data_IF_199233032185
#
_entry.id   IF_199233032185
#
_cell.length_a   1.000
_cell.length_b   1.000
_cell.length_c   1.000
_cell.angle_alpha   90.00
_cell.angle_beta   90.00
_cell.angle_gamma   90.00
#
_symmetry.space_group_name_H-M   'P 1'
#
loop_
_entity.id
_entity.type
_entity.pdbx_description
1 polymer ?
#
# COMPACT_ATOMS: atom_id res chain seq x y z
N UNK A 1 -55.10 -20.45 23.67
CA UNK A 1 -53.87 -20.68 25.05
C UNK A 1 -53.36 -21.25 23.73
N UNK A 2 -51.45 -21.13 23.49
CA UNK A 2 -51.04 -20.46 24.32
C UNK A 2 -49.31 -19.75 23.54
N UNK A 3 -49.71 -18.57 24.36
CA UNK A 3 -48.24 -17.72 23.77
C UNK A 3 -46.60 -18.76 24.48
N UNK A 4 -45.35 -18.73 23.61
CA UNK A 4 -44.80 -19.40 23.69
C UNK A 4 -44.00 -18.08 23.08
N UNK A 5 -43.00 -17.48 24.50
CA UNK A 5 -41.61 -16.51 24.06
C UNK A 5 -40.51 -17.17 23.95
N UNK A 6 -39.88 -16.19 22.61
CA UNK A 6 -38.55 -16.31 22.84
C UNK A 6 -37.75 -16.37 24.47
N UNK A 7 -36.75 -17.60 24.29
CA UNK A 7 -35.35 -17.03 25.18
C UNK A 7 -34.19 -15.84 25.13
N UNK A 8 -34.15 -14.63 25.92
CA UNK A 8 -32.91 -13.87 25.91
C UNK A 8 -31.69 -14.71 25.97
N UNK A 9 -31.07 -14.02 25.45
CA UNK A 9 -29.84 -14.32 25.46
C UNK A 9 -28.73 -13.48 26.19
N UNK A 10 -27.93 -13.91 27.81
CA UNK A 10 -27.54 -13.34 28.26
C UNK A 10 -25.86 -13.15 28.23
N UNK A 11 -25.37 -11.83 27.89
CA UNK A 11 -24.10 -11.12 27.69
C UNK A 11 -23.06 -11.43 28.97
N UNK A 12 -21.77 -12.16 29.37
CA UNK A 12 -20.44 -12.64 29.97
C UNK A 12 -20.31 -11.52 30.49
N UNK A 13 -19.74 -11.67 31.98
CA UNK A 13 -19.19 -10.19 32.76
C UNK A 13 -17.98 -9.89 32.47
N UNK A 14 -17.68 -8.87 32.58
CA UNK A 14 -16.02 -8.21 32.65
C UNK A 14 -15.12 -8.70 33.60
N UNK A 15 -13.97 -8.74 33.74
CA UNK A 15 -12.67 -9.15 34.57
C UNK A 15 -12.35 -7.76 34.86
N UNK A 16 -13.12 -7.06 35.71
CA UNK A 16 -11.98 -6.22 36.47
C UNK A 16 -10.27 -6.59 37.64
N UNK A 17 -9.42 -6.04 36.83
CA UNK A 17 -7.78 -6.35 37.87
C UNK A 17 -7.49 -5.29 38.13
N UNK A 18 -7.30 -4.71 39.03
CA UNK A 18 -7.17 -3.88 39.93
C UNK A 18 -7.10 -4.02 41.03
N UNK A 19 -6.00 -4.95 41.91
CA UNK A 19 -5.45 -4.67 43.34
C UNK A 19 -4.39 -5.78 43.00
N UNK A 20 -3.06 -5.05 43.40
CA UNK A 20 -2.06 -5.66 44.28
C UNK A 20 -0.79 -4.50 43.69
N UNK A 21 -0.49 -4.88 44.97
CA UNK A 21 1.21 -3.86 45.01
C UNK A 21 1.36 -2.54 45.51
N UNK A 22 0.73 -2.09 46.63
CA UNK A 22 1.47 -0.92 47.57
C UNK A 22 2.35 -1.65 48.21
N UNK A 23 3.97 -0.80 48.27
CA UNK A 23 4.71 -0.90 48.91
C UNK A 23 6.06 -0.17 48.44
N UNK A 24 5.58 0.76 49.04
CA UNK A 24 7.14 1.43 49.76
C UNK A 24 7.54 2.64 49.24
N UNK A 25 7.21 4.11 49.23
CA UNK A 25 8.15 5.04 49.84
C UNK A 25 9.65 5.52 49.12
N UNK A 26 9.71 6.71 48.55
CA UNK A 26 10.04 7.87 49.07
C UNK A 26 10.64 9.00 48.35
N UNK A 27 10.26 10.20 48.49
CA UNK A 27 10.44 11.25 48.05
C UNK A 27 11.94 11.72 47.98
N UNK A 28 12.27 12.33 46.60
CA UNK A 28 13.03 13.69 46.67
C UNK A 28 12.67 14.69 45.58
N UNK A 29 12.70 16.00 45.55
CA UNK A 29 12.61 16.77 44.50
C UNK A 29 13.60 17.70 44.19
N UNK A 30 14.01 18.29 42.79
CA UNK A 30 14.40 19.23 42.43
C UNK A 30 15.84 19.43 42.07
N UNK A 31 16.27 20.07 41.21
CA UNK A 31 15.72 20.89 39.96
C UNK A 31 15.96 21.01 38.58
N UNK A 32 15.30 21.39 37.94
CA UNK A 32 15.43 22.27 36.50
C UNK A 32 17.09 22.96 36.49
N UNK A 33 18.11 23.46 35.66
CA UNK A 33 18.94 24.34 35.50
C UNK A 33 18.45 24.42 33.82
N UNK A 34 18.82 25.80 33.42
CA UNK A 34 18.57 27.00 32.38
C UNK A 34 19.36 27.06 31.73
N UNK A 35 19.63 27.14 30.59
CA UNK A 35 20.02 28.16 29.23
C UNK A 35 21.14 28.07 28.81
N UNK A 36 21.63 28.35 27.63
CA UNK A 36 21.88 29.99 27.02
C UNK A 36 20.95 29.61 25.65
N UNK A 37 19.88 31.05 25.11
CA UNK A 37 20.21 31.31 23.96
C UNK A 37 21.90 31.50 23.11
N UNK A 38 21.64 31.16 21.82
CA UNK A 38 21.92 32.00 20.35
C UNK A 38 22.27 30.98 19.46
N UNK A 39 21.30 31.57 18.42
CA UNK A 39 22.15 32.22 17.47
C UNK A 39 20.61 31.78 16.00
N UNK A 40 20.92 33.26 15.79
CA UNK A 40 19.80 34.00 14.58
C UNK A 40 20.24 32.95 13.04
N UNK A 41 19.60 32.79 12.60
CA UNK A 41 19.77 31.48 10.98
C UNK A 41 18.68 31.40 10.22
N UNK A 42 17.88 32.46 9.36
CA UNK A 42 17.12 32.20 8.68
C UNK A 42 17.20 30.69 8.05
N UNK A 43 16.34 29.48 8.21
CA UNK A 43 16.31 28.49 7.81
C UNK A 43 15.28 29.01 6.43
N UNK A 44 16.07 28.79 4.87
CA UNK A 44 15.72 28.30 3.90
C UNK A 44 14.69 27.95 3.34
N UNK A 45 13.42 28.07 2.88
CA UNK A 45 12.37 26.82 2.75
C UNK A 45 12.48 26.47 1.69
N UNK A 46 13.75 26.34 0.62
CA UNK A 46 14.45 25.29 -0.35
C UNK A 46 14.97 23.90 0.04
N UNK A 47 15.26 23.91 1.76
CA UNK A 47 15.85 22.39 1.97
C UNK A 47 14.60 21.95 2.05
N UNK A 48 13.43 21.94 2.22
CA UNK A 48 12.54 20.74 2.28
C UNK A 48 12.29 20.04 1.03
N UNK A 49 12.52 20.38 0.21
CA UNK A 49 11.71 20.00 -1.22
C UNK A 49 13.01 18.81 -1.90
N UNK A 50 14.31 18.93 -1.11
CA UNK A 50 15.28 18.15 -1.68
C UNK A 50 15.22 16.51 -0.94
N UNK A 51 14.40 16.85 0.41
CA UNK A 51 14.01 15.35 1.27
C UNK A 51 13.25 14.51 0.74
N UNK A 52 12.55 14.97 0.10
CA UNK A 52 11.59 13.79 -0.79
C UNK A 52 11.55 13.92 -2.30
N UNK A 53 13.06 14.42 -2.98
CA UNK A 53 12.93 13.87 -3.93
C UNK A 53 13.53 12.17 -4.43
N UNK A 54 13.32 12.13 -5.57
CA UNK A 54 13.89 10.19 -5.82
C UNK A 54 15.51 10.76 -5.69
N UNK A 55 15.68 9.71 -5.75
CA UNK A 55 17.42 9.62 -6.22
C UNK A 55 17.15 9.80 -7.33
N UNK A 56 18.22 10.52 -8.01
CA UNK A 56 18.22 10.61 -9.65
C UNK A 56 19.05 9.20 -10.15
N UNK A 57 18.10 8.77 -10.77
CA UNK A 57 18.47 7.55 -11.59
C UNK A 57 19.64 7.76 -13.25
N UNK A 58 20.42 8.54 -12.62
CA UNK A 58 21.36 9.10 -13.92
C UNK A 58 23.19 8.97 -13.67
N UNK A 59 22.96 7.67 -13.64
CA UNK A 59 24.43 7.58 -13.90
C UNK A 59 24.56 6.51 -14.67
N UNK A 60 24.69 6.62 -15.99
CA UNK A 60 25.34 5.97 -17.10
C UNK A 60 27.34 5.67 -16.83
N UNK A 61 26.87 4.51 -16.28
CA UNK A 61 28.39 3.51 -15.95
C UNK A 61 28.71 3.36 -17.53
N UNK A 62 29.44 4.10 -18.60
CA UNK A 62 30.29 3.71 -19.90
C UNK A 62 30.91 2.15 -19.04
N UNK A 63 30.69 1.68 -19.77
CA UNK A 63 32.14 0.20 -19.56
C UNK A 63 31.41 -1.02 -20.90
N UNK A 64 32.34 -0.39 -22.15
CA UNK A 64 32.36 -1.23 -23.55
C UNK A 64 33.12 -2.40 -23.17
N UNK A 65 32.45 -3.60 -23.01
CA UNK A 65 32.96 -5.04 -22.64
C UNK A 65 31.69 -5.53 -23.85
N UNK A 66 32.23 -6.04 -25.04
CA UNK A 66 31.46 -6.92 -25.98
C UNK A 66 31.65 -8.34 -26.41
N UNK A 67 30.13 -8.73 -26.40
CA UNK A 67 30.18 -10.08 -26.58
C UNK A 67 29.52 -11.54 -25.65
N UNK A 68 28.46 -10.91 -24.85
CA UNK A 68 27.60 -11.56 -24.70
C UNK A 68 26.02 -10.70 -24.93
N UNK A 69 25.20 -11.59 -26.32
CA UNK A 69 24.04 -11.01 -26.56
C UNK A 69 22.94 -11.57 -25.51
N UNK A 70 23.27 -10.14 -24.30
CA UNK A 70 22.19 -10.61 -23.35
C UNK A 70 20.34 -10.59 -24.22
N UNK A 71 19.84 -11.46 -23.94
CA UNK A 71 18.80 -11.78 -24.49
C UNK A 71 17.44 -11.33 -23.04
N UNK A 72 17.42 -9.77 -23.80
CA UNK A 72 17.05 -8.70 -23.42
C UNK A 72 15.38 -9.60 -22.72
N UNK A 73 14.85 -9.15 -21.30
CA UNK A 73 13.52 -9.88 -20.99
C UNK A 73 12.46 -10.06 -21.70
N UNK A 74 11.83 -11.63 -21.20
CA UNK A 74 10.91 -12.11 -22.28
C UNK A 74 10.24 -10.70 -22.62
N UNK A 75 9.44 -10.08 -23.56
CA UNK A 75 9.38 -8.55 -23.64
C UNK A 75 7.69 -8.63 -23.78
N UNK A 76 7.20 -9.49 -23.15
CA UNK A 76 5.87 -9.92 -23.39
C UNK A 76 5.45 -10.72 -22.11
N UNK A 77 4.20 -9.90 -21.61
CA UNK A 77 3.30 -10.92 -20.72
C UNK A 77 2.71 -12.05 -21.42
N UNK A 78 2.46 -12.83 -20.51
CA UNK A 78 1.64 -14.42 -20.63
C UNK A 78 -0.08 -13.73 -21.21
N UNK A 79 -0.61 -14.62 -21.77
CA UNK A 79 -1.91 -14.54 -22.10
C UNK A 79 -2.76 -15.24 -20.77
N UNK A 80 -2.05 -15.63 -20.14
CA UNK A 80 -2.85 -16.22 -18.67
C UNK A 80 -2.42 -15.28 -17.56
N UNK A 81 -1.73 -14.34 -17.36
CA UNK A 81 -0.80 -13.19 -16.88
C UNK A 81 -1.99 -12.03 -16.50
N UNK A 82 -1.77 -12.05 -14.83
CA UNK A 82 -3.06 -11.13 -14.19
C UNK A 82 -2.29 -10.22 -13.73
N UNK A 83 -2.40 -8.85 -14.07
CA UNK A 83 -1.23 -7.89 -13.08
C UNK A 83 -2.47 -7.19 -12.35
N UNK A 84 -2.04 -6.96 -11.07
CA UNK A 84 -2.98 -5.75 -9.86
C UNK A 84 -1.82 -5.02 -9.55
N UNK A 85 -2.55 -3.57 -10.21
CA UNK A 85 -1.94 -2.31 -10.45
C UNK A 85 -2.59 -1.36 -9.53
N UNK A 86 -2.01 -0.29 -8.79
CA UNK A 86 -2.78 0.57 -8.12
C UNK A 86 -1.84 1.89 -7.76
N UNK A 87 -1.66 3.11 -7.98
CA UNK A 87 -1.06 4.16 -7.19
C UNK A 87 -0.60 3.60 -5.56
N UNK A 88 0.44 3.44 -5.11
CA UNK A 88 0.71 3.53 -3.63
C UNK A 88 -0.13 4.06 -3.14
N UNK A 89 -0.57 3.13 -2.33
CA UNK A 89 -1.77 3.57 -0.77
C UNK A 89 -2.97 3.33 -1.40
N UNK A 90 -3.42 2.95 -2.66
CA UNK A 90 -4.45 2.79 -2.83
C UNK A 90 -5.33 1.00 -2.41
N UNK A 91 -4.66 0.68 -1.98
CA UNK A 91 -5.17 -0.50 -1.37
C UNK A 91 -4.39 -1.74 -2.10
N UNK A 92 -3.22 -1.83 -2.61
CA UNK A 92 -2.56 -2.68 -3.37
C UNK A 92 -2.43 -4.36 -2.67
N UNK A 93 -1.88 -3.89 -1.63
CA UNK A 93 -2.26 -5.54 -0.65
C UNK A 93 -3.55 -5.94 -0.89
N UNK A 94 -4.59 -5.07 -0.51
CA UNK A 94 -6.02 -5.65 -0.98
C UNK A 94 -6.46 -6.55 -2.13
N UNK A 95 -5.83 -5.97 -2.82
CA UNK A 95 -6.29 -6.23 -4.41
C UNK A 95 -5.16 -7.46 -4.65
N UNK A 96 -4.22 -7.35 -4.28
CA UNK A 96 -3.19 -8.25 -4.40
C UNK A 96 -3.23 -9.67 -3.67
N UNK A 97 -4.17 -9.88 -2.36
CA UNK A 97 -4.49 -11.30 -1.43
C UNK A 97 -6.08 -11.52 -2.13
N UNK A 98 -6.48 -10.69 -2.75
CA UNK A 98 -8.29 -11.05 -3.57
C UNK A 98 -7.71 -11.83 -4.42
N UNK A 99 -7.43 -11.11 -5.23
CA UNK A 99 -6.94 -12.06 -6.50
C UNK A 99 -6.25 -13.58 -6.51
N UNK A 100 -4.75 -13.71 -5.66
CA UNK A 100 -4.71 -14.28 -5.19
C UNK A 100 -5.39 -15.62 -4.41
N UNK A 101 -6.26 -15.26 -3.71
CA UNK A 101 -7.36 -15.74 -3.10
C UNK A 101 -8.54 -16.58 -4.36
N UNK A 102 -9.03 -15.81 -5.08
CA UNK A 102 -9.94 -15.78 -6.34
C UNK A 102 -8.88 -16.76 -7.78
N UNK A 103 -7.73 -16.75 -7.87
CA UNK A 103 -6.38 -17.72 -8.39
C UNK A 103 -6.47 -19.06 -8.09
N UNK A 104 -6.24 -19.28 -6.75
CA UNK A 104 -6.24 -20.22 -5.49
C UNK A 104 -7.05 -20.81 -4.86
N UNK A 105 -8.34 -20.49 -5.58
CA UNK A 105 -9.40 -21.18 -5.05
C UNK A 105 -9.83 -21.23 -3.58
N UNK A 106 -9.72 -20.11 -2.70
CA UNK A 106 -9.85 -19.90 -1.68
C UNK A 106 -8.47 -20.56 -0.65
N UNK A 107 -7.88 -21.36 -1.33
CA UNK A 107 -6.39 -21.68 -0.64
C UNK A 107 -4.98 -20.75 -0.54
N UNK A 108 -4.78 -20.80 0.84
CA UNK A 108 -4.20 -19.96 1.46
C UNK A 108 -2.65 -20.47 0.80
N UNK A 109 -1.41 -19.02 0.92
CA UNK A 109 -0.34 -19.96 0.95
C UNK A 109 0.36 -20.43 2.38
N UNK A 110 1.04 -21.40 1.55
CA UNK A 110 1.79 -22.24 2.72
C UNK A 110 2.80 -21.21 3.73
N UNK A 111 3.35 -20.50 3.05
CA UNK A 111 4.24 -19.50 3.95
C UNK A 111 4.02 -17.74 3.14
N UNK A 112 5.19 -16.61 3.17
CA UNK A 112 5.58 -15.80 2.48
C UNK A 112 6.74 -15.95 1.10
N UNK A 113 7.07 -17.15 0.86
CA UNK A 113 7.90 -17.37 -0.13
C UNK A 113 7.06 -18.13 -0.73
N UNK A 114 5.87 -18.74 -0.81
CA UNK A 114 4.99 -19.05 -1.57
C UNK A 114 4.15 -18.66 -2.34
N UNK A 115 3.68 -17.72 -0.98
CA UNK A 115 3.24 -16.26 -2.04
C UNK A 115 3.75 -15.83 -2.55
N UNK A 116 4.84 -15.18 -2.35
CA UNK A 116 5.69 -14.11 -3.56
C UNK A 116 6.21 -14.62 -4.59
N UNK A 117 6.30 -16.25 -4.47
CA UNK A 117 6.14 -17.01 -5.85
C UNK A 117 5.34 -16.98 -6.96
N UNK A 118 4.57 -16.62 -6.27
CA UNK A 118 2.23 -16.01 -7.06
C UNK A 118 2.43 -15.04 -7.33
N UNK A 119 2.91 -14.13 -6.62
CA UNK A 119 2.46 -13.12 -6.67
C UNK A 119 3.47 -12.05 -6.54
N UNK A 120 4.76 -11.69 -7.27
CA UNK A 120 5.58 -11.18 -6.99
C UNK A 120 5.45 -9.65 -7.78
N UNK A 121 6.60 -8.80 -6.50
CA UNK A 121 6.16 -7.29 -6.69
C UNK A 121 7.00 -6.97 -7.68
N UNK A 122 6.95 -6.54 -9.61
CA UNK A 122 7.84 -5.90 -10.47
C UNK A 122 8.99 -5.70 -9.60
N UNK A 123 8.77 -4.42 -9.43
CA UNK A 123 9.14 -3.40 -9.33
C UNK A 123 10.37 -3.35 -8.24
N UNK A 124 10.24 -4.78 -7.23
CA UNK A 124 11.00 -4.99 -6.04
C UNK A 124 11.69 -6.09 -5.94
N UNK A 125 11.10 -7.16 -7.09
CA UNK A 125 11.87 -8.44 -7.19
C UNK A 125 12.43 -8.65 -8.60
N UNK A 126 12.06 -7.63 -9.59
CA UNK A 126 12.79 -7.64 -10.80
C UNK A 126 11.91 -8.27 -11.93
N UNK A 127 12.15 -8.23 -13.10
CA UNK A 127 11.37 -8.93 -14.10
C UNK A 127 11.74 -10.25 -13.95
N UNK A 128 12.82 -10.98 -13.59
CA UNK A 128 13.25 -12.22 -13.24
C UNK A 128 12.32 -12.88 -12.21
N UNK A 129 11.24 -12.62 -11.65
CA UNK A 129 10.87 -13.12 -10.57
C UNK A 129 9.25 -13.19 -11.11
N UNK A 130 8.91 -12.33 -12.34
CA UNK A 130 7.64 -12.60 -12.99
C UNK A 130 8.32 -14.03 -14.36
N UNK A 131 9.36 -13.80 -14.50
CA UNK A 131 9.63 -14.72 -15.70
C UNK A 131 9.55 -16.62 -14.95
N UNK A 132 9.78 -16.45 -13.86
CA UNK A 132 9.97 -17.82 -12.73
C UNK A 132 8.67 -17.48 -11.92
N UNK A 133 7.83 -17.01 -12.04
CA UNK A 133 6.22 -16.90 -11.02
C UNK A 133 5.45 -18.31 -11.58
N UNK A 134 5.20 -18.83 -10.69
CA UNK A 134 4.57 -20.09 -10.35
C UNK A 134 3.17 -19.74 -10.38
N UNK A 135 2.48 -20.56 -11.70
CA UNK A 135 0.90 -20.34 -12.42
C UNK A 135 0.27 -20.71 -11.72
N UNK A 136 -1.24 -20.76 -11.60
CA UNK A 136 -1.60 -19.45 -11.61
C UNK A 136 -1.13 -18.55 -10.22
N UNK A 137 -0.65 -17.18 -10.82
CA UNK A 137 -0.61 -16.11 -10.11
C UNK A 137 -0.43 -14.70 -10.63
N UNK A 138 -0.77 -13.84 -9.69
CA UNK A 138 -0.54 -12.10 -10.33
C UNK A 138 0.85 -11.20 -10.01
N UNK A 139 0.74 -10.64 -10.64
CA UNK A 139 1.76 -10.12 -11.04
C UNK A 139 1.52 -8.50 -9.80
N UNK A 140 2.10 -7.85 -9.35
CA UNK A 140 2.15 -6.84 -8.25
C UNK A 140 2.44 -5.47 -9.08
N UNK A 141 2.41 -4.53 -9.61
CA UNK A 141 3.32 -3.31 -10.17
C UNK A 141 2.20 -2.22 -9.43
N UNK A 142 2.75 -0.65 -9.29
CA UNK A 142 2.77 0.68 -9.10
C UNK A 142 3.38 1.32 -10.59
N UNK A 143 3.63 0.83 -11.48
CA UNK A 143 3.82 1.66 -12.45
C UNK A 143 2.57 2.46 -13.53
N UNK A 144 3.01 3.41 -13.63
CA UNK A 144 2.02 3.88 -14.49
C UNK A 144 1.40 3.17 -15.81
N UNK A 145 0.44 3.59 -16.95
CA UNK A 145 0.15 2.40 -18.00
C UNK A 145 1.47 2.38 -19.27
N UNK A 146 1.59 3.47 -19.44
CA UNK A 146 2.76 3.66 -20.66
C UNK A 146 3.93 2.66 -19.87
N UNK A 147 4.27 2.81 -18.60
CA UNK A 147 5.92 2.13 -18.31
C UNK A 147 5.12 0.67 -17.68
N UNK A 148 3.80 0.29 -18.14
CA UNK A 148 3.66 -1.15 -17.57
C UNK A 148 4.15 -2.06 -18.49
N UNK A 149 4.37 -3.31 -18.12
CA UNK A 149 4.48 -4.37 -19.76
C UNK A 149 3.13 -4.40 -20.06
N UNK A 150 2.88 -4.64 -21.36
CA UNK A 150 1.81 -4.57 -21.91
C UNK A 150 1.32 -5.97 -22.65
N UNK A 151 0.48 -6.75 -22.67
CA UNK A 151 -0.35 -7.83 -24.13
C UNK A 151 -1.77 -7.12 -23.75
N UNK A 152 -2.13 -7.43 -25.07
CA UNK A 152 -3.41 -7.41 -25.01
C UNK A 152 -4.67 -8.99 -24.83
N UNK A 153 -3.37 -10.06 -24.14
CA UNK A 153 -3.81 -10.71 -23.73
C UNK A 153 -3.90 -11.50 -22.69
N UNK A 154 -2.78 -10.65 -21.59
CA UNK A 154 -3.05 -10.67 -20.43
C UNK A 154 -3.80 -9.25 -19.61
N UNK A 155 -4.29 -10.04 -18.28
CA UNK A 155 -5.11 -9.13 -17.92
C UNK A 155 -5.13 -7.89 -16.53
N UNK A 156 -5.40 -6.56 -16.75
CA UNK A 156 -5.00 -5.65 -15.78
C UNK A 156 -6.12 -5.41 -14.49
N UNK A 157 -5.95 -5.25 -13.08
CA UNK A 157 -6.96 -4.93 -12.52
C UNK A 157 -6.70 -3.30 -11.99
N UNK A 158 -7.15 -2.86 -12.13
CA UNK A 158 -6.00 -1.41 -11.59
C UNK A 158 -7.67 -0.97 -10.51
N UNK A 159 -6.71 -0.76 -9.51
CA UNK A 159 -7.41 -0.15 -7.95
C UNK A 159 -7.21 1.05 -7.30
N UNK A 160 -8.06 2.17 -7.70
CA UNK A 160 -8.04 3.63 -7.15
C UNK A 160 -8.14 3.41 -5.88
N UNK A 161 -8.39 4.90 -5.25
CA UNK A 161 -8.47 5.04 -4.00
C UNK A 161 -8.69 6.33 -4.05
N UNK A 162 -9.74 7.20 -2.92
CA UNK A 162 -9.43 8.48 -2.97
C UNK A 162 -8.17 9.27 -2.58
N UNK A 163 -8.08 10.81 -3.47
CA UNK A 163 -6.72 10.84 -2.79
C UNK A 163 -6.49 11.67 -1.43
N UNK A 164 -7.80 12.02 -0.95
CA UNK A 164 -7.42 12.20 0.17
C UNK A 164 -6.89 11.06 1.26
N UNK A 165 -7.63 9.99 1.37
CA UNK A 165 -7.54 9.14 2.13
C UNK A 165 -6.03 8.39 1.63
N UNK A 166 -5.69 8.60 0.16
CA UNK A 166 -4.41 7.71 -0.29
C UNK A 166 -3.32 8.76 0.43
N UNK A 167 -3.22 9.89 0.13
CA UNK A 167 -2.38 11.24 0.80
C UNK A 167 -2.13 10.75 2.28
N UNK A 168 -3.27 10.68 3.01
CA UNK A 168 -2.58 10.58 4.62
C UNK A 168 -2.29 8.99 4.63
N UNK A 169 -2.64 7.97 3.97
CA UNK A 169 -2.21 6.72 3.99
C UNK A 169 -0.72 6.59 4.05
N UNK A 170 -0.37 7.57 2.86
CA UNK A 170 0.67 7.83 1.97
C UNK A 170 2.09 8.06 3.22
N UNK A 171 1.86 9.23 3.63
CA UNK A 171 2.16 9.97 4.71
C UNK A 171 2.60 9.32 5.84
N UNK A 172 1.67 8.43 6.35
CA UNK A 172 2.01 7.56 7.14
C UNK A 172 2.74 6.35 6.81
N UNK A 173 2.86 5.84 5.52
CA UNK A 173 3.37 5.12 5.31
C UNK A 173 4.84 5.36 5.05
N UNK A 174 5.11 6.38 4.57
CA UNK A 174 6.41 7.25 4.54
C UNK A 174 7.28 7.29 6.04
N UNK A 175 7.03 7.33 7.02
CA UNK A 175 7.16 7.05 8.50
C UNK A 175 7.60 5.96 9.24
N UNK A 176 7.01 4.97 8.39
CA UNK A 176 7.56 3.78 9.03
C UNK A 176 8.57 3.12 8.04
N UNK A 177 8.54 4.03 6.83
CA UNK A 177 9.60 2.78 5.79
C UNK A 177 11.06 3.54 6.69
N UNK A 178 11.94 2.57 6.47
CA UNK A 178 13.20 2.97 6.98
C UNK A 178 14.15 3.60 6.22
N UNK A 179 13.93 3.47 4.96
CA UNK A 179 15.52 4.06 4.19
C UNK A 179 14.24 5.27 3.63
N UNK A 180 13.26 6.18 4.06
CA UNK A 180 12.28 7.28 3.67
C UNK A 180 11.85 8.05 4.21
N UNK A 181 12.02 7.84 6.33
CA UNK A 181 11.88 8.22 6.74
C UNK A 181 12.34 9.91 7.19
N UNK A 182 11.82 10.43 7.23
CA UNK A 182 12.47 12.13 7.75
C UNK A 182 12.11 12.22 8.75
N UNK A 183 12.64 11.91 9.87
CA UNK A 183 12.71 11.85 10.97
C UNK A 183 11.56 13.35 11.41
N UNK A 184 11.65 13.96 11.02
CA UNK A 184 10.98 15.18 11.10
C UNK A 184 10.23 16.25 9.79
N UNK A 185 9.82 15.32 9.14
CA UNK A 185 8.72 15.65 8.19
C UNK A 185 7.36 15.84 8.81
N UNK A 186 6.59 16.77 8.79
CA UNK A 186 5.28 17.36 9.09
C UNK A 186 4.06 16.94 7.78
N UNK A 187 2.99 16.24 8.25
CA UNK A 187 1.97 16.05 7.32
C UNK A 187 2.12 17.53 6.20
N UNK A 188 2.04 18.47 6.85
CA UNK A 188 1.97 19.97 5.57
C UNK A 188 3.44 19.69 4.45
N UNK A 189 4.21 19.56 5.08
CA UNK A 189 5.32 19.18 3.98
C UNK A 189 5.00 18.16 2.98
N UNK A 190 4.75 17.07 3.66
CA UNK A 190 4.48 15.92 2.56
C UNK A 190 2.95 15.82 2.07
N UNK A 191 2.60 16.97 1.99
CA UNK A 191 0.75 17.03 1.49
C UNK A 191 1.55 18.64 0.55
N UNK A 192 2.23 19.06 0.46
CA UNK A 192 3.24 20.02 -0.02
C UNK A 192 4.02 18.74 -1.58
N UNK A 193 4.65 18.47 -1.23
CA UNK A 193 5.47 17.29 -2.21
C UNK A 193 4.46 15.98 -2.33
N UNK A 194 3.37 15.50 -2.51
CA UNK A 194 2.32 15.09 -2.92
C UNK A 194 1.60 15.98 -3.95
N UNK A 195 1.17 16.96 -3.64
CA UNK A 195 0.59 17.69 -4.49
C UNK A 195 1.74 18.18 -5.83
N UNK A 196 2.62 18.11 -5.80
CA UNK A 196 3.72 18.47 -6.36
C UNK A 196 4.38 17.66 -7.46
N UNK A 197 3.72 16.01 -6.98
CA UNK A 197 4.47 14.93 -7.67
C UNK A 197 5.51 14.56 -7.15
N UNK A 198 5.71 15.24 -6.08
CA UNK A 198 7.07 14.74 -5.76
C UNK A 198 7.29 13.97 -4.34
N UNK A 199 6.92 12.56 -4.90
CA UNK A 199 6.74 11.68 -4.10
C UNK A 199 6.78 10.26 -4.95
N UNK A 200 7.25 9.18 -4.69
CA UNK A 200 7.79 7.74 -5.21
C UNK A 200 6.04 7.62 -6.22
N UNK A 201 6.87 7.02 -7.53
CA UNK A 201 5.63 7.03 -8.61
C UNK A 201 4.80 8.04 -9.08
N UNK A 202 5.44 9.17 -8.54
CA UNK A 202 5.52 10.75 -9.11
C UNK A 202 4.26 11.47 -8.89
N UNK A 203 3.18 12.08 -9.45
CA UNK A 203 2.04 12.34 -9.50
C UNK A 203 0.46 11.83 -9.74
N UNK A 204 -0.34 11.75 -8.71
CA UNK A 204 -1.40 10.53 -8.48
C UNK A 204 -1.81 10.62 -9.51
N UNK A 205 -2.77 11.79 -10.04
CA UNK A 205 -3.68 11.99 -11.33
C UNK A 205 -3.01 11.83 -12.28
N UNK A 206 -1.49 11.78 -12.30
CA UNK A 206 -0.83 11.70 -13.90
C UNK A 206 -1.37 10.27 -14.07
N UNK A 207 -0.94 9.12 -13.06
CA UNK A 207 -0.79 7.83 -12.80
C UNK A 207 -2.37 7.09 -13.30
N UNK A 208 -3.37 7.73 -11.98
CA UNK A 208 -4.64 7.30 -12.43
C UNK A 208 -5.11 7.57 -13.69
N UNK A 209 -5.12 8.69 -13.79
CA UNK A 209 -5.41 9.10 -15.62
C UNK A 209 -4.84 8.23 -16.71
N UNK A 210 -3.93 7.69 -16.55
CA UNK A 210 -3.06 7.07 -17.54
C UNK A 210 -3.64 5.45 -17.49
N UNK A 211 -4.10 5.08 -16.40
CA UNK A 211 -5.14 3.83 -16.43
C UNK A 211 -6.59 3.85 -16.52
N UNK A 212 -7.22 4.92 -16.46
CA UNK A 212 -8.45 5.66 -16.63
C UNK A 212 -8.68 5.89 -17.51
N UNK A 213 -8.00 6.20 -18.84
CA UNK A 213 -8.71 6.45 -20.17
C UNK A 213 -8.44 4.93 -21.01
N UNK A 214 -7.65 3.54 -20.00
CA UNK A 214 -8.40 2.46 -20.52
C UNK A 214 -8.88 1.99 -19.68
N UNK A 215 -9.73 1.91 -18.96
CA UNK A 215 -11.18 1.76 -18.46
C UNK A 215 -11.92 0.90 -19.16
N UNK A 216 -12.33 1.25 -20.06
CA UNK A 216 -13.07 0.83 -21.38
C UNK A 216 -12.47 -0.34 -22.22
N UNK A 217 -11.30 -1.16 -22.21
CA UNK A 217 -10.69 -2.26 -22.89
C UNK A 217 -10.46 -3.34 -21.91
N UNK A 218 -10.78 -4.04 -22.93
CA UNK A 218 -11.44 -5.39 -22.72
C UNK A 218 -10.66 -6.49 -21.82
N UNK A 219 -9.42 -5.88 -21.72
CA UNK A 219 -8.79 -6.82 -20.77
C UNK A 219 -7.76 -5.80 -19.30
N UNK A 220 -8.74 -4.99 -19.45
CA UNK A 220 -8.83 -4.05 -18.02
C UNK A 220 -10.28 -3.85 -17.28
N UNK A 221 -9.81 -4.00 -15.77
CA UNK A 221 -10.78 -4.01 -14.84
C UNK A 221 -10.36 -2.43 -13.73
N UNK A 222 -11.33 -1.90 -13.66
CA UNK A 222 -11.14 -0.57 -12.64
C UNK A 222 -12.55 -0.55 -12.07
N UNK A 223 -11.70 -1.07 -10.32
CA UNK A 223 -12.09 -0.93 -9.00
C UNK A 223 -11.92 0.52 -8.14
N UNK A 224 -12.47 0.76 -7.00
CA UNK A 224 -12.29 1.65 -6.38
C UNK A 224 -12.06 0.92 -5.05
N UNK A 225 -11.02 1.47 -4.24
CA UNK A 225 -11.00 0.60 -2.90
C UNK A 225 -12.12 1.07 -2.10
N UNK A 226 -13.13 1.94 -2.18
CA UNK A 226 -13.99 1.99 -1.34
C UNK A 226 -15.03 1.61 -1.78
N UNK A 227 -15.62 0.94 -2.99
CA UNK A 227 -16.82 -0.41 -3.34
C UNK A 227 -15.56 -1.55 -3.16
N UNK A 228 -14.59 -1.97 -2.99
CA UNK A 228 -14.30 -3.30 -2.24
C UNK A 228 -14.29 -3.17 -0.75
N UNK A 229 -14.38 -2.05 -0.45
CA UNK A 229 -14.30 -2.15 1.48
C UNK A 229 -15.97 -2.23 1.76
N UNK A 230 -16.77 -1.83 0.97
CA UNK A 230 -18.11 -1.16 1.00
C UNK A 230 -18.96 -2.83 1.16
N UNK A 231 -18.71 -3.71 -0.13
CA UNK A 231 -19.00 -4.79 -0.85
C UNK A 231 -18.13 -5.56 -1.22
N UNK A 232 -17.53 -6.61 -0.25
CA UNK A 232 -15.88 -7.02 -0.55
C UNK A 232 -16.93 -8.10 -1.40
N UNK A 233 -17.94 -8.54 -1.40
CA UNK A 233 -18.28 -10.05 -1.95
C UNK A 233 -18.49 -9.64 -3.50
N UNK A 234 -19.38 -8.49 -3.84
CA UNK A 234 -19.90 -8.61 -5.06
C UNK A 234 -18.85 -8.44 -5.64
N UNK A 235 -17.66 -7.29 -5.18
CA UNK A 235 -16.53 -6.76 -5.84
C UNK A 235 -15.40 -7.47 -6.06
N UNK A 236 -15.24 -8.58 -5.17
CA UNK A 236 -14.58 -10.15 -5.61
C UNK A 236 -15.16 -11.15 -6.52
N UNK A 237 -16.31 -11.07 -6.75
CA UNK A 237 -17.10 -11.75 -7.50
C UNK A 237 -17.01 -11.24 -9.15
N UNK A 238 -17.47 -9.76 -9.02
CA UNK A 238 -16.59 -8.78 -10.15
C UNK A 238 -15.29 -9.40 -10.70
N UNK A 239 -14.24 -9.17 -10.29
CA UNK A 239 -12.84 -9.47 -9.89
C UNK A 239 -12.90 -11.40 -10.57
N UNK A 240 -13.10 -11.82 -10.05
CA UNK A 240 -13.21 -13.34 -10.63
C UNK A 240 -13.83 -13.08 -11.95
N UNK A 241 -15.21 -12.86 -11.95
CA UNK A 241 -15.70 -12.61 -13.28
C UNK A 241 -14.67 -12.24 -14.57
N UNK A 242 -14.04 -10.75 -14.10
CA UNK A 242 -13.31 -10.49 -14.99
C UNK A 242 -12.08 -11.46 -15.36
N UNK A 243 -11.35 -12.10 -14.46
CA UNK A 243 -10.38 -12.85 -14.31
C UNK A 243 -10.58 -14.30 -15.56
N UNK A 244 -11.59 -15.03 -15.07
CA UNK A 244 -12.30 -16.25 -15.91
C UNK A 244 -13.80 -16.48 -14.86
N UNK A 245 -14.88 -16.64 -16.07
CA UNK A 245 -15.95 -16.18 -15.80
C UNK A 245 -16.61 -17.31 -15.15
N UNK A 246 -15.85 -18.46 -15.47
CA UNK A 246 -15.83 -19.89 -14.48
C UNK A 246 -15.66 -19.90 -13.42
N UNK A 247 -14.78 -19.02 -12.51
CA UNK A 247 -14.42 -18.59 -11.31
C UNK A 247 -15.91 -18.10 -10.81
N UNK A 248 -15.84 -16.85 -11.84
CA UNK A 248 -17.27 -15.84 -11.06
C UNK A 248 -18.51 -16.73 -10.70
N UNK A 249 -18.63 -18.01 -11.31
CA UNK A 249 -19.60 -18.63 -10.98
C UNK A 249 -19.60 -19.38 -10.25
N UNK A 250 -18.67 -20.22 -10.07
CA UNK A 250 -18.06 -21.12 -8.97
C UNK A 250 -17.94 -20.13 -7.55
N UNK A 251 -17.61 -18.79 -7.71
CA UNK A 251 -18.08 -17.62 -6.18
C UNK A 251 -19.36 -17.99 -5.85
N UNK A 252 -20.53 -17.26 -7.26
CA UNK A 252 -21.36 -17.36 -7.00
C UNK A 252 -22.56 -18.98 -6.17
N UNK A 253 -22.29 -19.71 -6.29
CA UNK A 253 -22.46 -20.77 -6.37
C UNK A 253 -22.04 -21.58 -5.13
N UNK A 254 -21.10 -21.17 -4.83
CA UNK A 254 -20.28 -21.91 -3.59
C UNK A 254 -19.83 -20.53 -2.15
N UNK A 255 -21.01 -20.62 -1.47
CA UNK A 255 -20.86 -19.25 -0.70
C UNK A 255 -19.45 -19.71 0.73
N UNK A 256 -18.88 -21.19 0.39
CA UNK A 256 -17.85 -21.28 1.65
C UNK A 256 -16.68 -20.96 0.64
N UNK A 257 -16.63 -20.98 -0.45
CA UNK A 257 -15.00 -20.58 -1.35
C UNK A 257 -14.86 -19.33 -1.23
N UNK A 258 -16.46 -18.70 -1.29
CA UNK A 258 -16.29 -17.08 -1.49
C UNK A 258 -15.81 -16.45 0.24
N UNK A 259 -16.14 -17.25 1.42
CA UNK A 259 -15.79 -16.50 2.28
C UNK A 259 -14.20 -17.10 2.51
N UNK A 260 -13.84 -18.08 2.19
CA UNK A 260 -12.07 -18.31 2.21
C UNK A 260 -11.35 -17.34 1.52
N UNK A 261 -11.94 -17.20 0.64
CA UNK A 261 -11.32 -16.30 -0.71
C UNK A 261 -11.31 -14.45 0.49
N UNK A 262 -12.16 -14.05 0.92
CA UNK A 262 -12.56 -12.75 1.56
C UNK A 262 -11.65 -13.13 2.75
N UNK A 263 -11.40 -14.17 3.66
CA UNK A 263 -10.90 -14.54 4.76
C UNK A 263 -9.22 -14.53 4.60
N UNK A 264 -9.11 -14.78 3.38
CA UNK A 264 -7.44 -14.88 2.62
C UNK A 264 -7.02 -13.38 2.66
N UNK A 265 -7.77 -12.40 1.97
CA UNK A 265 -7.72 -10.94 2.14
C UNK A 265 -7.82 -10.10 3.08
N UNK A 266 -8.18 -10.78 4.66
CA UNK A 266 -8.34 -10.12 5.51
C UNK A 266 -7.49 -9.50 6.02
N UNK A 267 -7.55 -8.20 6.71
CA UNK A 267 -6.77 -7.60 7.69
C UNK A 267 -5.39 -8.06 8.46
N UNK A 268 -5.96 -9.22 8.99
CA UNK A 268 -5.18 -9.83 9.99
C UNK A 268 -4.26 -11.18 9.24
N UNK A 269 -5.04 -11.47 8.61
CA UNK A 269 -4.19 -12.29 7.58
C UNK A 269 -3.18 -12.04 6.79
N UNK A 270 -3.37 -11.23 5.95
CA UNK A 270 -2.60 -10.48 5.22
C UNK A 270 -1.68 -9.86 6.01
N UNK A 271 -1.92 -9.23 7.62
CA UNK A 271 -0.59 -8.50 7.99
C UNK A 271 0.16 -9.86 8.12
N UNK A 272 -0.50 -10.84 8.92
CA UNK A 272 0.43 -12.36 9.17
C UNK A 272 1.37 -12.73 7.90
N UNK A 273 0.90 -12.99 6.95
CA UNK A 273 1.81 -12.94 6.10
C UNK A 273 3.20 -12.35 5.58
N UNK A 274 2.94 -10.75 5.46
CA UNK A 274 3.37 -9.92 5.29
C UNK A 274 4.30 -9.74 6.49
N UNK A 275 4.08 -10.35 7.66
CA UNK A 275 4.94 -10.12 8.65
C UNK A 275 6.43 -11.60 8.90
N UNK A 276 5.38 -13.18 8.03
CA UNK A 276 6.35 -13.54 7.68
C UNK A 276 7.66 -13.47 6.58
N UNK A 277 7.28 -12.81 5.89
CA UNK A 277 7.98 -11.95 4.08
C UNK A 277 8.91 -11.13 5.39
N UNK A 278 8.69 -10.14 5.89
CA UNK A 278 9.98 -9.42 6.30
C UNK A 278 10.78 -10.04 6.77
N UNK A 279 9.88 -10.83 7.98
CA UNK A 279 11.33 -11.64 8.87
C UNK A 279 11.97 -12.69 8.18
N UNK A 280 11.22 -13.37 6.63
CA UNK A 280 12.35 -14.39 6.11
C UNK A 280 13.44 -13.54 5.39
N UNK A 281 12.67 -12.23 4.20
CA UNK A 281 13.94 -12.05 3.85
C UNK A 281 15.20 -10.98 4.19
N UNK A 282 14.95 -10.95 5.79
CA UNK A 282 15.74 -10.35 6.98
C UNK A 282 16.75 -11.37 7.33
N UNK A 283 16.20 -12.57 7.13
CA UNK A 283 17.12 -14.14 7.81
C UNK A 283 17.79 -13.99 6.95
N UNK A 284 17.25 -14.39 5.67
CA UNK A 284 18.01 -14.84 4.44
C UNK A 284 19.39 -14.00 3.91
N UNK A 285 19.08 -12.34 3.96
CA UNK A 285 19.93 -11.35 4.05
C UNK A 285 20.83 -11.42 4.93
N UNK A 286 21.08 -11.34 6.33
CA UNK A 286 21.78 -11.77 7.41
C UNK A 286 22.52 -13.05 7.42
N UNK A 287 21.84 -13.99 6.76
CA UNK A 287 23.52 -15.22 6.34
C UNK A 287 23.42 -15.13 5.11
N UNK A 288 23.19 -14.39 3.94
CA UNK A 288 24.20 -14.30 3.23
C UNK A 288 25.16 -12.82 3.54
N UNK A 289 25.36 -12.18 4.44
CA UNK A 289 26.11 -11.55 4.38
C UNK A 289 27.11 -12.08 5.44
N UNK A 290 26.73 -13.12 6.44
CA UNK A 290 27.68 -13.79 7.16
C UNK A 290 28.95 -14.63 6.28
N UNK A 291 28.21 -15.02 5.12
CA UNK A 291 28.84 -15.72 3.81
C UNK A 291 30.10 -15.26 3.21
N UNK A 292 30.33 -13.73 3.00
CA UNK A 292 31.53 -13.56 1.87
C UNK A 292 32.03 -11.80 2.56
N UNK A 293 33.05 -11.80 2.79
CA UNK A 293 33.85 -10.47 3.05
C UNK A 293 33.73 -10.00 1.48
N UNK A 294 32.60 -9.07 2.27
CA UNK A 294 32.93 -7.40 0.82
C UNK A 294 31.49 -6.77 1.63
N UNK A 295 32.58 -5.75 2.22
CA UNK A 295 31.64 -5.02 2.91
C UNK A 295 31.21 -3.81 1.62
N UNK A 296 29.96 -3.60 1.32
CA UNK A 296 29.31 -2.17 0.80
C UNK A 296 27.85 -3.26 0.58
N UNK A 297 27.02 -1.95 0.68
CA UNK A 297 25.75 -2.58 0.68
C UNK A 297 25.27 -3.46 1.72
N UNK A 298 25.48 -4.28 1.80
CA UNK A 298 25.26 -5.44 3.17
C UNK A 298 24.79 -5.08 4.39
N UNK A 299 25.83 -4.47 5.25
CA UNK A 299 25.92 -3.98 6.73
C UNK A 299 24.72 -2.50 6.62
N UNK A 300 24.81 -1.84 5.18
CA UNK A 300 23.37 -0.59 5.38
C UNK A 300 22.33 -1.18 5.23
N UNK A 301 21.96 -2.17 4.58
CA UNK A 301 21.12 -3.07 5.12
C UNK A 301 20.41 -3.46 6.21
N UNK A 302 21.62 -4.29 6.57
CA UNK A 302 21.47 -4.72 8.05
C UNK A 302 20.97 -3.80 8.89
N UNK A 303 21.99 -2.36 8.76
CA UNK A 303 21.59 -1.65 10.13
C UNK A 303 19.97 -0.72 9.64
N UNK A 304 19.85 -0.16 8.64
CA UNK A 304 17.94 0.03 8.04
C UNK A 304 17.15 -0.84 8.19
N UNK A 305 17.38 -2.29 8.12
CA UNK A 305 16.32 -3.07 8.53
C UNK A 305 16.49 -3.51 9.72
N UNK A 306 17.30 -3.69 10.77
CA UNK A 306 17.35 -4.15 12.07
C UNK A 306 16.90 -2.96 12.97
N UNK A 307 17.35 -1.72 12.76
CA UNK A 307 16.39 -0.68 13.25
C UNK A 307 15.00 -0.32 12.76
N UNK A 308 14.83 -0.54 11.52
CA UNK A 308 13.21 -1.24 10.68
C UNK A 308 12.56 -1.70 11.67
N UNK A 309 13.19 -2.85 12.10
CA UNK A 309 13.32 -3.92 12.94
C UNK A 309 11.97 -3.63 14.51
N UNK A 310 13.09 -3.12 14.91
CA UNK A 310 12.96 -2.33 16.35
C UNK A 310 12.08 -1.46 16.79
N UNK A 311 11.83 -1.01 15.51
CA UNK A 311 10.80 0.46 15.01
C UNK A 311 9.61 0.28 15.11
N UNK A 312 9.55 -0.60 13.60
CA UNK A 312 8.39 -0.60 12.86
C UNK A 312 8.01 -2.45 12.95
N UNK A 313 6.80 -2.71 14.02
CA UNK A 313 5.81 -3.62 13.55
C UNK A 313 5.08 -4.36 12.40
N UNK A 314 5.00 -4.72 11.74
CA UNK A 314 4.77 -5.18 10.07
C UNK A 314 3.35 -4.49 10.64
N UNK A 315 2.55 -4.41 11.56
CA UNK A 315 1.65 -4.38 11.76
C UNK A 315 1.45 -2.65 11.49
N UNK A 316 2.04 -1.93 11.59
CA UNK A 316 2.36 -0.54 11.11
C UNK A 316 2.34 -0.06 9.47
N UNK A 317 2.89 -1.51 8.12
CA UNK A 317 2.99 -1.69 6.82
C UNK A 317 1.95 -1.85 6.77
N UNK A 318 0.92 -2.57 7.29
CA UNK A 318 -0.85 -3.31 6.69
C UNK A 318 -2.12 -2.98 8.32
N UNK A 319 -1.66 -1.57 8.18
CA UNK A 319 -2.38 -0.77 9.30
C UNK A 319 -3.91 -0.40 9.05
N UNK A 320 -4.78 -0.41 10.03
CA UNK A 320 -6.19 -1.00 9.63
C UNK A 320 -7.06 -0.36 8.55
N UNK A 321 -7.63 -0.78 7.68
CA UNK A 321 -8.27 -0.39 6.57
C UNK A 321 -9.21 0.38 6.59
N UNK A 322 -8.97 1.56 6.87
CA UNK A 322 -10.22 2.42 7.31
C UNK A 322 -10.42 3.50 6.45
N UNK A 323 -11.53 3.93 5.76
CA UNK A 323 -12.20 4.97 4.78
C UNK A 323 -12.00 6.41 5.43
N UNK A 324 -12.15 7.59 5.25
CA UNK A 324 -11.92 8.61 6.28
C UNK A 324 -11.30 8.99 6.92
N UNK A 325 -10.02 8.27 7.01
CA UNK A 325 -9.01 8.85 7.55
C UNK A 325 -8.00 10.10 7.45
N UNK A 326 -8.56 10.33 6.18
CA UNK A 326 -7.85 12.09 5.81
C UNK A 326 -8.51 12.99 7.47
N UNK A 327 -9.28 12.91 7.65
CA UNK A 327 -9.88 13.72 9.15
C UNK A 327 -9.06 13.67 9.82
N UNK A 328 -8.48 12.88 10.22
CA UNK A 328 -7.04 13.05 11.45
C UNK A 328 -5.80 13.58 10.89
N UNK A 329 -5.40 14.45 9.73
CA UNK A 329 -4.66 15.18 9.35
C UNK A 329 -4.89 16.44 8.46
N UNK A 330 -6.18 16.53 8.14
CA UNK A 330 -6.45 17.35 6.52
C UNK A 330 -6.22 19.27 8.17
N UNK A 331 -6.22 19.82 7.39
CA UNK A 331 -7.10 20.92 8.20
C UNK A 331 -7.63 21.82 6.74
N UNK A 332 -8.87 22.51 7.14
CA UNK A 332 -9.65 23.49 6.01
C UNK A 332 -8.85 23.51 4.57
N UNK A 333 -7.31 24.38 4.90
CA UNK A 333 -6.50 24.69 3.96
C UNK A 333 -5.86 23.56 3.13
N UNK A 334 -5.72 22.67 3.48
CA UNK A 334 -5.62 20.84 2.98
C UNK A 334 -6.81 20.99 1.92
N UNK A 335 -7.35 20.90 2.51
CA UNK A 335 -9.14 20.74 1.61
C UNK A 335 -9.21 21.14 0.65
N UNK A 336 -9.27 22.44 0.66
CA UNK A 336 -9.45 23.58 -0.30
C UNK A 336 -8.71 23.40 -1.11
N UNK A 337 -6.56 23.36 -0.61
CA UNK A 337 -5.73 22.95 -1.73
C UNK A 337 -5.98 21.96 -2.65
N UNK A 338 -6.16 20.46 -2.06
CA UNK A 338 -6.87 19.38 -2.78
C UNK A 338 -7.67 19.43 -4.18
N UNK A 339 -8.90 20.12 -3.26
CA UNK A 339 -10.02 20.56 -4.42
C UNK A 339 -9.65 21.21 -5.83
N UNK A 340 -8.37 22.16 -5.40
CA UNK A 340 -7.90 22.91 -6.59
C UNK A 340 -7.16 22.33 -7.63
N UNK A 341 -5.87 21.33 -6.95
CA UNK A 341 -5.29 20.25 -7.52
C UNK A 341 -6.18 19.26 -8.45
N UNK A 342 -7.09 18.91 -7.72
CA UNK A 342 -8.15 18.10 -8.29
C UNK A 342 -8.95 18.67 -9.45
N UNK A 343 -9.42 19.47 -9.50
CA UNK A 343 -10.38 20.43 -10.23
C UNK A 343 -8.84 20.65 -11.61
N UNK A 344 -7.70 21.15 -11.72
CA UNK A 344 -6.78 21.73 -12.57
C UNK A 344 -6.45 20.07 -13.07
N UNK A 345 -6.18 18.83 -12.07
CA UNK A 345 -5.84 17.64 -12.46
C UNK A 345 -6.52 16.98 -13.07
N UNK A 346 -7.93 16.70 -13.25
CA UNK A 346 -8.97 16.35 -13.61
C UNK A 346 -9.89 17.14 -14.49
N UNK A 347 -9.77 17.82 -14.82
CA UNK A 347 -9.73 18.74 -15.80
C UNK A 347 -9.99 18.36 -17.30
N UNK A 348 -11.37 17.95 -17.85
CA UNK A 348 -11.62 17.50 -19.13
C UNK A 348 -11.87 15.76 -18.82
N UNK A 349 -12.29 15.33 -18.05
CA UNK A 349 -12.07 13.65 -17.30
C UNK A 349 -13.42 13.75 -16.27
N UNK A 350 -14.19 12.47 -16.41
CA UNK A 350 -15.00 12.72 -15.56
C UNK A 350 -13.79 11.65 -13.98
N UNK A 351 -12.87 11.47 -14.01
CA UNK A 351 -12.46 10.64 -12.84
C UNK A 351 -12.95 10.77 -11.75
N UNK A 352 -13.03 11.78 -11.26
CA UNK A 352 -13.10 12.56 -10.18
C UNK A 352 -14.52 11.38 -9.45
N UNK A 353 -15.24 11.88 -10.00
CA UNK A 353 -16.92 11.48 -10.51
C UNK A 353 -16.78 9.66 -9.56
N UNK A 354 -16.02 8.92 -10.20
CA UNK A 354 -15.95 7.90 -9.39
C UNK A 354 -16.15 7.27 -8.00
N UNK A 355 -15.61 8.44 -7.47
CA UNK A 355 -16.14 9.04 -5.43
C UNK A 355 -16.97 9.57 -5.25
N UNK A 356 -18.03 10.28 -6.21
CA UNK A 356 -19.14 10.88 -5.54
C UNK A 356 -19.96 10.37 -4.41
N UNK A 357 -19.94 8.70 -4.32
CA UNK A 357 -20.85 8.41 -3.21
C UNK A 357 -19.69 8.17 -1.85
N UNK A 358 -18.52 8.42 -1.67
CA UNK A 358 -18.05 8.56 -0.96
C UNK A 358 -18.08 9.35 0.07
N UNK A 359 -17.56 9.58 1.45
CA UNK A 359 -17.74 10.63 2.95
C UNK A 359 -16.38 11.72 2.06
N UNK A 360 -15.90 12.42 0.87
CA UNK A 360 -15.02 13.25 0.67
C UNK A 360 -15.72 14.38 1.35
N UNK A 361 -14.42 15.69 2.25
CA UNK A 361 -15.09 16.88 2.53
C UNK A 361 -15.99 17.27 1.46
N UNK A 362 -17.09 18.30 2.14
CA UNK A 362 -17.72 19.13 2.17
C UNK A 362 -16.89 20.56 1.76
N UNK A 363 -16.45 21.13 0.59
CA UNK A 363 -16.34 22.61 0.78
C UNK A 363 -17.27 23.40 1.34
N UNK A 364 -17.22 23.89 3.04
CA UNK A 364 -18.16 24.86 3.36
C UNK A 364 -17.71 26.12 2.81
N UNK A 365 -19.13 26.25 2.29
CA UNK A 365 -18.66 27.81 1.82
C UNK A 365 -18.40 29.21 2.50
N UNK A 366 -18.73 28.88 3.69
CA UNK A 366 -17.74 30.11 5.10
C UNK A 366 -16.66 30.25 4.71
N UNK A 367 -15.66 28.82 4.34
CA UNK A 367 -14.16 28.83 4.45
C UNK A 367 -13.64 29.47 2.51
N UNK A 368 -14.65 29.95 2.11
CA UNK A 368 -13.61 30.48 0.66
C UNK A 368 -14.04 32.16 0.57
N UNK A 369 -13.77 32.65 1.92
CA UNK A 369 -13.84 33.80 1.79
C UNK A 369 -12.33 34.66 2.29
#
# INVERSE_FOLDING_TARGET
>A
MANVSEPEYESPPGSDLSSELEGGNANTTVPLTTAPDSADGTRNETDAVERFAPVRADQEDHNEDSSVSDPGPPSEPRPSDVFTVSYPKCGSALLQFLVFGVLNRGEPSKDFEDFAARAPYLEWMGIKSVLEMRRPGAIKTHLPFEKNPHSPHAKYIYMARNPFDCCASYYTHMRTMPLSRPESASFDTFFDAFLEGKVIYGDYFDHVLSWYDHRSDTNVLFVTYEDVKSDPRTSVIRIADFIDPSIGRELRENPVLLSNVLKIASAHNMTTTCHQGIRSILADELALAIGKERITTAEFYKNVFAEALEVTEASDFMRTPICGRWKEFFKPEHVRRMYEWIDQKTAGSDVFSIWSSSDLPRLNPDNLQ
#
